data_IF_153892975363
#
_entry.id   IF_153892975363
#
_cell.length_a   1.000
_cell.length_b   1.000
_cell.length_c   1.000
_cell.angle_alpha   90.00
_cell.angle_beta   90.00
_cell.angle_gamma   90.00
#
_symmetry.space_group_name_H-M   'P 1'
#
loop_
_entity.id
_entity.type
_entity.pdbx_description
1 polymer ?
#
# COMPACT_ATOMS: atom_id res chain seq x y z
N UNK A 1 -8.61 -32.69 74.13
CA UNK A 1 -7.66 -31.97 73.37
C UNK A 1 -7.60 -31.94 71.92
N UNK A 2 -8.34 -31.74 71.16
CA UNK A 2 -8.07 -32.47 69.81
C UNK A 2 -7.75 -31.05 68.86
N UNK A 3 -6.42 -30.99 67.70
CA UNK A 3 -6.03 -30.42 67.36
C UNK A 3 -6.23 -30.90 65.17
N UNK A 4 -7.17 -29.76 64.95
CA UNK A 4 -7.60 -30.11 63.91
C UNK A 4 -6.70 -29.52 62.53
N UNK A 5 -6.01 -30.27 61.89
CA UNK A 5 -4.88 -29.47 60.79
C UNK A 5 -6.21 -29.63 59.93
N UNK A 6 -5.75 -27.95 59.50
CA UNK A 6 -6.34 -28.01 57.99
C UNK A 6 -5.37 -27.42 57.18
N UNK A 7 -5.54 -28.94 55.88
CA UNK A 7 -4.56 -28.44 54.94
C UNK A 7 -5.36 -27.37 54.21
N UNK A 8 -4.68 -26.23 53.60
CA UNK A 8 -5.04 -25.74 53.14
C UNK A 8 -4.29 -26.14 51.24
N UNK A 9 -5.29 -26.76 50.67
CA UNK A 9 -4.60 -26.31 48.80
C UNK A 9 -4.62 -25.48 48.44
N UNK A 10 -3.17 -25.11 47.56
CA UNK A 10 -3.05 -24.05 46.91
C UNK A 10 -3.19 -24.54 45.35
N UNK A 11 -4.51 -23.85 44.94
CA UNK A 11 -4.44 -24.45 43.24
C UNK A 11 -3.54 -23.62 42.53
N UNK A 12 -2.39 -23.95 41.92
CA UNK A 12 -2.23 -23.48 40.83
C UNK A 12 -2.48 -23.32 39.62
N UNK A 13 -2.96 -22.49 39.32
CA UNK A 13 -3.36 -22.04 37.72
C UNK A 13 -2.60 -21.66 36.86
N UNK A 14 -2.25 -23.26 36.07
CA UNK A 14 -1.85 -22.75 35.28
C UNK A 14 -2.12 -22.05 33.57
N UNK A 15 -1.76 -20.53 33.99
CA UNK A 15 -2.81 -19.78 32.43
C UNK A 15 -1.76 -20.70 31.52
N UNK A 16 -2.06 -21.60 30.72
CA UNK A 16 -1.36 -21.74 29.64
C UNK A 16 -1.17 -20.11 28.96
N UNK A 17 -0.13 -19.74 28.75
CA UNK A 17 0.12 -18.61 27.41
C UNK A 17 -0.02 -19.37 25.82
N UNK A 18 -1.47 -19.39 25.62
CA UNK A 18 -1.26 -19.40 23.68
C UNK A 18 -0.39 -19.18 23.19
N UNK A 19 0.99 -19.80 22.61
CA UNK A 19 1.67 -19.46 22.15
C UNK A 19 1.09 -19.38 20.39
N UNK A 20 0.82 -17.80 20.27
CA UNK A 20 0.29 -17.18 18.98
C UNK A 20 1.41 -17.73 17.90
N UNK A 21 1.79 -18.98 17.45
CA UNK A 21 1.66 -19.29 15.90
C UNK A 21 2.31 -17.67 15.09
N UNK A 22 3.15 -17.67 14.89
CA UNK A 22 3.31 -16.07 14.36
C UNK A 22 3.58 -16.14 12.96
N UNK A 23 3.95 -17.56 12.56
CA UNK A 23 3.87 -18.04 11.08
C UNK A 23 2.25 -18.09 10.44
N UNK A 24 1.75 -17.42 9.20
CA UNK A 24 1.02 -17.06 8.81
C UNK A 24 1.63 -17.20 7.15
N UNK A 25 1.32 -18.56 6.41
CA UNK A 25 2.12 -18.25 5.08
C UNK A 25 1.52 -17.29 4.51
N UNK A 26 0.06 -17.83 4.59
CA UNK A 26 -0.86 -17.11 3.81
C UNK A 26 -1.33 -15.66 4.02
N UNK A 27 -0.27 -15.55 4.54
CA UNK A 27 -0.76 -13.37 4.48
C UNK A 27 -0.84 -12.97 6.03
N UNK A 28 -0.63 -12.06 6.32
CA UNK A 28 -0.54 -11.13 7.92
C UNK A 28 -2.09 -10.94 7.54
N UNK A 29 -2.63 -10.85 9.17
CA UNK A 29 -4.19 -10.31 8.82
C UNK A 29 -4.25 -8.72 8.71
N UNK A 30 -5.12 -8.30 8.07
CA UNK A 30 -5.30 -7.25 7.64
C UNK A 30 -4.81 -5.88 8.88
N UNK A 31 -4.53 -4.49 8.14
CA UNK A 31 -3.79 -3.39 9.01
C UNK A 31 -2.54 -3.82 9.89
N UNK A 32 -1.59 -4.01 9.35
CA UNK A 32 -0.49 -4.22 9.34
C UNK A 32 0.74 -3.37 8.30
N UNK A 33 0.52 -2.19 7.66
CA UNK A 33 1.57 -1.48 7.35
C UNK A 33 2.55 -0.67 7.63
N UNK A 34 2.01 -0.59 8.81
CA UNK A 34 2.66 0.88 9.87
C UNK A 34 1.66 1.81 9.17
N UNK A 35 0.74 2.61 8.52
CA UNK A 35 0.33 3.80 8.14
C UNK A 35 -0.74 3.90 9.03
N UNK A 36 -1.25 5.18 9.08
CA UNK A 36 -2.25 5.17 9.37
C UNK A 36 -2.45 5.17 11.13
N UNK A 37 -1.97 4.79 11.51
CA UNK A 37 -1.33 4.54 13.15
C UNK A 37 -1.61 2.45 13.46
N UNK A 38 -1.52 2.04 12.22
CA UNK A 38 -1.40 0.50 12.23
C UNK A 38 -0.17 0.07 13.17
N UNK A 39 -0.31 -1.20 13.52
CA UNK A 39 0.88 -1.61 13.68
C UNK A 39 2.01 -1.96 12.16
N UNK A 40 3.06 -2.96 12.40
CA UNK A 40 3.81 -3.30 11.27
C UNK A 40 3.86 -4.93 11.83
N UNK A 41 4.45 -5.50 11.12
CA UNK A 41 5.15 -7.18 11.23
C UNK A 41 6.08 -6.97 12.50
N UNK A 42 7.11 -6.28 13.00
CA UNK A 42 7.69 -6.20 14.08
C UNK A 42 6.67 -6.63 15.78
N UNK A 43 5.06 -6.33 15.34
CA UNK A 43 4.32 -7.05 16.43
C UNK A 43 4.43 -8.57 16.60
N UNK A 44 4.84 -9.20 15.88
CA UNK A 44 4.74 -10.81 15.70
C UNK A 44 6.30 -11.37 15.50
N UNK A 45 6.81 -10.22 14.55
CA UNK A 45 8.44 -10.80 14.22
C UNK A 45 9.63 -9.49 14.98
N UNK A 46 9.71 -10.41 16.37
CA UNK A 46 10.79 -9.43 17.38
C UNK A 46 12.03 -10.05 17.65
N UNK A 47 12.80 -8.59 17.89
CA UNK A 47 14.32 -9.23 18.15
C UNK A 47 14.87 -8.25 17.14
N UNK A 48 14.60 -7.52 16.36
CA UNK A 48 15.27 -6.29 15.39
C UNK A 48 15.27 -5.56 15.78
N UNK A 49 15.32 -4.05 15.03
CA UNK A 49 14.82 -2.76 15.07
C UNK A 49 14.11 -2.51 13.80
N UNK A 50 13.07 -1.80 13.66
CA UNK A 50 12.38 -1.28 12.39
C UNK A 50 13.23 -0.57 11.38
N UNK A 51 13.56 -1.31 10.35
CA UNK A 51 14.56 -0.86 9.32
C UNK A 51 15.75 -0.80 9.81
N UNK A 52 16.24 -1.92 10.26
CA UNK A 52 17.41 -2.51 10.97
C UNK A 52 18.44 -2.47 9.60
N UNK A 53 19.82 -2.36 9.59
CA UNK A 53 21.08 -2.63 8.84
C UNK A 53 20.76 -3.93 7.97
N UNK A 54 21.17 -4.17 6.63
CA UNK A 54 21.20 -5.56 6.12
C UNK A 54 19.82 -5.40 4.76
N UNK A 55 18.59 -4.51 4.74
CA UNK A 55 17.80 -5.14 3.79
C UNK A 55 17.11 -3.40 3.59
N UNK A 56 16.10 -3.51 3.19
CA UNK A 56 15.28 -2.70 2.44
C UNK A 56 14.04 -3.21 1.95
N UNK A 57 12.91 -2.35 1.95
CA UNK A 57 11.56 -2.69 1.09
C UNK A 57 11.64 -1.14 -0.06
N UNK A 58 10.75 -1.45 -0.98
CA UNK A 58 10.76 0.00 -2.01
C UNK A 58 9.48 -0.10 -2.28
N UNK A 59 8.51 0.47 -2.98
CA UNK A 59 7.43 0.20 -4.06
C UNK A 59 7.86 1.01 -5.49
N UNK A 60 7.65 0.11 -6.55
CA UNK A 60 8.43 0.33 -7.88
C UNK A 60 7.33 0.99 -8.48
N UNK A 61 7.04 1.40 -9.80
CA UNK A 61 6.27 1.78 -10.90
C UNK A 61 5.39 2.40 -10.59
N UNK A 62 5.37 3.58 -9.54
CA UNK A 62 4.22 4.72 -9.33
C UNK A 62 4.98 6.05 -10.12
N UNK A 63 4.28 6.67 -10.81
CA UNK A 63 3.74 7.73 -11.21
C UNK A 63 4.70 8.52 -10.22
N UNK A 64 5.23 9.80 -10.80
CA UNK A 64 5.21 11.01 -9.74
C UNK A 64 3.59 11.46 -9.50
N UNK A 65 3.22 11.86 -10.66
CA UNK A 65 1.72 11.91 -10.40
C UNK A 65 0.47 10.87 -10.85
N UNK A 66 -0.52 10.18 -10.18
CA UNK A 66 -1.25 9.33 -10.58
C UNK A 66 -1.97 10.13 -11.77
N UNK A 67 -2.84 9.52 -12.59
CA UNK A 67 -3.94 9.71 -13.75
C UNK A 67 -4.99 8.80 -13.19
N UNK A 68 -6.27 10.24 -12.57
CA UNK A 68 -7.58 9.34 -12.46
C UNK A 68 -7.91 8.18 -13.36
N UNK A 69 -8.66 6.50 -12.89
CA UNK A 69 -8.87 5.89 -12.99
C UNK A 69 -7.81 5.07 -13.85
N UNK A 70 -6.78 5.44 -14.35
CA UNK A 70 -5.54 4.58 -14.86
C UNK A 70 -4.77 3.73 -14.11
N UNK A 71 -4.30 2.45 -14.56
CA UNK A 71 -4.10 1.39 -14.27
C UNK A 71 -2.19 1.45 -14.60
N UNK A 72 -2.02 1.31 -12.97
CA UNK A 72 -0.05 1.32 -13.01
C UNK A 72 -0.11 0.06 -12.32
N UNK A 73 1.05 -0.85 -13.18
CA UNK A 73 1.67 -1.75 -12.34
C UNK A 73 2.91 -1.55 -11.58
N UNK A 74 2.50 -2.07 -9.92
CA UNK A 74 3.06 -1.99 -8.99
C UNK A 74 4.31 -2.72 -8.64
N UNK A 75 5.29 -3.00 -7.94
CA UNK A 75 6.39 -3.90 -7.61
C UNK A 75 6.81 -3.77 -6.22
N UNK A 76 6.45 -4.34 -5.04
CA UNK A 76 7.02 -4.04 -4.05
C UNK A 76 8.31 -5.13 -3.78
N UNK A 77 9.32 -4.48 -3.86
CA UNK A 77 10.74 -5.14 -3.78
C UNK A 77 11.08 -5.35 -1.94
N UNK A 78 11.76 -6.26 -1.66
CA UNK A 78 12.27 -6.49 -0.43
C UNK A 78 13.95 -7.32 -0.85
N UNK A 79 14.90 -6.27 -0.69
CA UNK A 79 16.35 -6.65 -0.53
C UNK A 79 16.50 -6.82 0.69
N UNK A 80 17.49 -8.23 1.26
CA UNK A 80 17.36 -8.23 2.72
C UNK A 80 18.63 -9.23 2.74
N UNK A 81 19.46 -9.22 3.62
CA UNK A 81 20.71 -10.54 3.57
C UNK A 81 20.33 -11.62 4.45
N UNK A 82 20.44 -12.48 4.13
CA UNK A 82 20.50 -13.77 4.91
C UNK A 82 18.88 -14.72 5.14
N UNK A 83 18.04 -14.03 3.77
CA UNK A 83 16.33 -14.22 3.31
C UNK A 83 15.85 -15.55 3.10
N UNK A 84 15.43 -16.24 3.78
CA UNK A 84 15.18 -17.77 3.34
C UNK A 84 13.33 -17.64 2.85
N UNK A 85 12.58 -17.03 4.09
CA UNK A 85 11.54 -16.40 3.60
C UNK A 85 11.00 -15.29 3.79
N UNK A 86 9.94 -14.68 2.88
CA UNK A 86 9.71 -13.30 3.26
C UNK A 86 8.70 -12.76 2.78
N UNK A 87 7.81 -11.94 3.35
CA UNK A 87 6.76 -11.55 3.53
C UNK A 87 6.36 -9.58 3.63
N UNK A 88 4.95 -9.63 2.97
CA UNK A 88 4.34 -8.17 2.88
C UNK A 88 2.84 -7.75 3.15
N UNK A 89 2.40 -6.84 3.41
CA UNK A 89 1.87 -6.25 3.40
C UNK A 89 1.40 -4.49 3.20
N UNK A 90 0.82 -4.21 2.18
CA UNK A 90 0.55 -2.93 1.55
C UNK A 90 -1.00 -2.54 1.48
N UNK A 91 -1.33 -1.40 1.86
CA UNK A 91 -2.39 -0.52 1.23
C UNK A 91 -2.24 0.55 0.91
N UNK A 92 -3.30 1.00 -0.35
CA UNK A 92 -3.20 2.37 -0.62
C UNK A 92 -4.19 3.23 0.12
N UNK A 93 -4.15 4.16 0.60
CA UNK A 93 -5.19 5.21 1.11
C UNK A 93 -5.29 6.32 0.81
N UNK A 94 -6.00 7.26 0.77
CA UNK A 94 -5.74 8.99 1.15
C UNK A 94 -5.28 9.55 1.98
N UNK A 95 -4.35 10.18 1.40
CA UNK A 95 -3.10 11.09 2.70
C UNK A 95 -4.04 12.40 3.17
N UNK A 96 -5.08 12.93 2.65
CA UNK A 96 -5.61 14.12 2.95
C UNK A 96 -6.77 14.23 2.67
N UNK A 97 -7.58 14.93 3.35
CA UNK A 97 -9.10 15.60 3.48
C UNK A 97 -9.56 14.68 4.31
N UNK A 98 -11.09 14.92 3.35
CA UNK A 98 -12.64 14.42 4.64
C UNK A 98 -12.38 12.70 4.21
N UNK A 99 -11.42 12.15 3.07
CA UNK A 99 -11.40 10.80 2.81
C UNK A 99 -10.08 10.61 3.45
N UNK A 100 -9.26 11.16 4.13
CA UNK A 100 -7.92 10.55 5.25
C UNK A 100 -7.77 9.53 5.60
N UNK A 101 -7.59 8.44 4.81
CA UNK A 101 -6.98 7.04 5.92
C UNK A 101 -8.57 5.73 4.95
N UNK A 102 -9.18 6.33 4.44
CA UNK A 102 -9.84 5.07 3.74
C UNK A 102 -9.07 4.90 2.29
N UNK A 103 -9.92 4.19 1.78
CA UNK A 103 -9.36 2.80 1.10
C UNK A 103 -9.01 3.67 -0.37
N UNK A 104 -7.93 3.88 -1.23
CA UNK A 104 -7.93 4.97 -2.50
C UNK A 104 -7.58 3.89 -3.49
N UNK A 105 -8.66 3.87 -4.51
CA UNK A 105 -8.72 3.06 -5.90
C UNK A 105 -8.51 1.67 -5.37
N UNK A 106 -8.31 1.03 -6.37
CA UNK A 106 -8.09 -0.85 -5.97
C UNK A 106 -6.74 -1.58 -6.55
N UNK A 107 -6.50 -2.43 -5.36
CA UNK A 107 -5.45 -3.13 -6.15
C UNK A 107 -5.84 -4.30 -6.32
N UNK A 108 -5.66 -5.21 -7.28
CA UNK A 108 -6.02 -6.45 -8.45
C UNK A 108 -4.38 -7.46 -8.09
N UNK A 109 -4.46 -8.87 -7.85
CA UNK A 109 -3.15 -9.14 -7.92
C UNK A 109 -2.74 -9.76 -9.84
N UNK A 110 -2.21 -9.84 -9.86
CA UNK A 110 -1.75 -10.43 -10.98
C UNK A 110 -0.87 -11.82 -11.51
N UNK A 111 -1.13 -12.54 -10.62
CA UNK A 111 0.16 -13.74 -9.99
C UNK A 111 -0.41 -14.32 -9.36
N UNK A 112 -0.06 -15.78 -8.84
CA UNK A 112 -0.50 -16.56 -7.08
C UNK A 112 0.49 -15.92 -5.97
N UNK A 113 1.48 -15.46 -6.50
CA UNK A 113 2.38 -14.69 -5.26
C UNK A 113 1.28 -13.80 -4.59
N UNK A 114 0.46 -13.24 -4.95
CA UNK A 114 0.02 -11.72 -3.98
C UNK A 114 -1.31 -12.06 -3.84
N UNK A 115 -2.40 -11.95 -2.79
CA UNK A 115 -3.84 -12.17 -2.32
C UNK A 115 -4.05 -10.76 -1.31
N UNK A 116 -5.23 -10.52 -1.79
CA UNK A 116 -6.19 -9.14 -1.46
C UNK A 116 -6.80 -9.78 0.20
N UNK A 117 -6.76 -8.92 1.22
CA UNK A 117 -7.90 -9.28 2.43
C UNK A 117 -8.61 -8.12 2.40
N UNK A 118 -9.59 -7.91 3.03
CA UNK A 118 -10.25 -6.44 3.23
C UNK A 118 -10.71 -6.21 4.49
N UNK A 119 -10.22 -5.58 5.27
CA UNK A 119 -10.69 -4.69 6.62
C UNK A 119 -12.73 -4.68 7.02
N UNK A 120 -12.35 -4.86 8.09
CA UNK A 120 -14.26 -4.49 8.41
C UNK A 120 -14.38 -2.88 8.24
N UNK A 121 -13.29 -1.76 7.90
CA UNK A 121 -13.21 -0.51 7.16
C UNK A 121 -13.14 -0.30 5.65
N UNK A 122 -13.27 -1.40 5.08
CA UNK A 122 -12.98 -1.40 3.46
C UNK A 122 -11.97 -1.15 2.98
N UNK A 123 -11.04 -1.25 3.55
CA UNK A 123 -9.34 -0.74 3.49
C UNK A 123 -8.81 -2.59 2.56
N UNK A 124 -8.28 -2.28 1.25
CA UNK A 124 -7.66 -3.37 1.00
C UNK A 124 -6.23 -4.01 0.67
N UNK A 125 -5.72 -4.66 1.10
CA UNK A 125 -4.50 -4.69 1.82
C UNK A 125 -3.79 -6.17 0.78
N UNK A 126 -3.23 -6.33 0.15
CA UNK A 126 -2.52 -6.49 -0.60
C UNK A 126 -1.05 -7.55 0.52
N UNK A 127 -0.92 -8.62 0.28
CA UNK A 127 -0.04 -9.47 1.45
C UNK A 127 0.59 -10.93 0.46
N UNK A 128 1.60 -11.14 0.21
CA UNK A 128 1.70 -12.56 0.25
C UNK A 128 0.79 -13.31 0.21
N UNK A 129 1.18 -14.99 -0.53
CA UNK A 129 0.31 -16.37 -0.73
C UNK A 129 1.74 -16.84 0.15
N UNK A 130 1.16 -18.45 0.29
CA UNK A 130 1.63 -19.48 0.93
C UNK A 130 2.86 -19.29 -0.60
N UNK A 131 2.75 -19.17 -1.78
CA UNK A 131 3.66 -19.60 -2.84
C UNK A 131 4.30 -18.16 -3.00
N UNK A 132 4.14 -17.25 -2.80
CA UNK A 132 4.92 -15.63 -2.79
C UNK A 132 5.64 -15.25 -1.24
N UNK A 133 5.77 -16.26 -0.46
CA UNK A 133 6.43 -16.19 0.62
C UNK A 133 8.06 -16.25 0.47
N UNK A 134 8.00 -17.29 -0.90
CA UNK A 134 9.50 -17.78 -1.33
C UNK A 134 10.11 -16.40 -2.00
N UNK A 135 11.77 -16.64 -1.97
CA UNK A 135 12.66 -15.91 -2.65
C UNK A 135 12.88 -16.04 -4.05
N UNK A 136 13.12 -15.07 -4.38
CA UNK A 136 12.80 -14.90 -5.97
C UNK A 136 14.46 -14.92 -6.48
N UNK A 137 15.40 -14.80 -5.83
CA UNK A 137 16.27 -14.95 -5.71
C UNK A 137 17.44 -14.57 -4.37
N UNK A 138 18.40 -14.94 -4.67
CA UNK A 138 19.28 -14.69 -3.19
C UNK A 138 18.88 -13.34 -2.63
N UNK A 139 18.61 -13.29 -1.29
CA UNK A 139 18.59 -12.03 -1.05
C UNK A 139 17.66 -11.04 -1.08
N UNK A 140 16.35 -11.38 -2.41
CA UNK A 140 15.78 -10.56 -3.15
C UNK A 140 14.61 -11.68 -3.47
N UNK A 141 13.19 -10.58 -3.02
CA UNK A 141 12.11 -11.16 -3.74
C UNK A 141 11.35 -10.01 -4.00
N UNK A 142 10.11 -10.46 -5.00
CA UNK A 142 8.99 -9.38 -5.14
C UNK A 142 8.08 -9.62 -5.64
N UNK A 143 7.02 -8.83 -5.20
CA UNK A 143 5.41 -8.65 -5.42
C UNK A 143 4.88 -8.03 -6.17
N UNK A 144 4.28 -8.26 -7.37
CA UNK A 144 3.78 -7.62 -8.35
C UNK A 144 2.42 -7.40 -8.54
N UNK A 145 1.46 -6.31 -8.12
CA UNK A 145 -0.01 -6.01 -8.49
C UNK A 145 -0.14 -5.23 -9.86
N UNK A 146 -1.63 -4.76 -9.75
CA UNK A 146 -2.02 -3.78 -10.35
C UNK A 146 -2.66 -3.06 -9.75
N UNK A 147 -2.75 -1.51 -9.40
CA UNK A 147 -3.87 -0.79 -8.63
C UNK A 147 -3.94 0.16 -10.07
N UNK A 148 -4.97 0.54 -9.73
CA UNK A 148 -6.45 1.30 -10.63
C UNK A 148 -6.44 2.15 -9.57
N UNK A 149 -6.24 3.72 -9.87
CA UNK A 149 -5.83 5.08 -9.02
C UNK A 149 -7.56 5.49 -8.88
N UNK A 150 -8.01 6.31 -7.65
CA UNK A 150 -9.09 6.56 -7.44
C UNK A 150 -9.39 7.34 -8.85
N UNK A 151 -10.98 7.85 -8.84
CA UNK A 151 -11.65 8.76 -9.87
C UNK A 151 -11.59 9.93 -9.20
N UNK A 152 -11.01 10.02 -7.94
CA UNK A 152 -10.96 11.28 -6.90
C UNK A 152 -9.65 11.95 -7.16
N UNK A 153 -9.55 13.18 -6.94
CA UNK A 153 -8.03 14.16 -7.37
C UNK A 153 -7.18 14.43 -5.99
N UNK A 154 -7.68 13.68 -4.94
CA UNK A 154 -7.21 13.56 -3.86
C UNK A 154 -5.95 12.99 -3.75
N UNK A 155 -4.58 13.22 -3.24
CA UNK A 155 -3.17 12.66 -2.72
C UNK A 155 -3.36 11.33 -1.94
N UNK A 156 -2.72 10.16 -2.13
CA UNK A 156 -2.92 8.84 -2.11
C UNK A 156 -1.19 8.29 -1.85
N UNK A 157 -1.31 7.90 -0.47
CA UNK A 157 -0.32 7.08 0.54
C UNK A 157 -0.39 5.77 0.52
N UNK A 158 1.09 4.97 -0.11
CA UNK A 158 1.27 3.49 -0.19
C UNK A 158 1.79 3.60 0.89
N UNK A 159 1.53 2.91 2.24
CA UNK A 159 1.92 2.01 2.87
C UNK A 159 2.67 0.80 2.80
N UNK A 160 3.77 0.34 3.05
CA UNK A 160 4.23 -0.54 3.09
C UNK A 160 5.13 -0.98 4.53
N UNK A 161 4.80 -2.60 4.67
CA UNK A 161 5.95 -3.55 6.01
C UNK A 161 5.81 -4.60 5.07
N UNK A 162 7.05 -5.29 5.12
CA UNK A 162 7.97 -6.17 4.69
C UNK A 162 8.44 -6.99 5.74
N UNK A 163 9.03 -8.16 5.71
CA UNK A 163 9.11 -9.35 6.23
C UNK A 163 10.06 -10.24 6.17
N UNK A 164 11.31 -10.32 6.44
CA UNK A 164 12.77 -10.97 6.19
C UNK A 164 13.10 -11.60 7.08
N UNK A 165 12.68 -13.40 6.71
CA UNK A 165 12.86 -13.88 7.70
C UNK A 165 13.65 -15.60 7.61
N UNK A 166 14.76 -15.55 8.53
CA UNK A 166 15.62 -16.88 8.35
C UNK A 166 15.60 -18.34 8.34
N UNK A 167 13.95 -18.64 8.08
CA UNK A 167 13.79 -19.60 7.79
C UNK A 167 13.59 -20.62 9.03
N UNK A 168 13.83 -20.18 10.04
CA UNK A 168 14.00 -20.97 11.43
C UNK A 168 12.85 -21.49 11.92
N UNK A 169 11.63 -21.10 11.49
CA UNK A 169 10.25 -21.58 11.92
C UNK A 169 10.20 -20.56 13.19
N UNK A 170 10.83 -19.69 13.90
CA UNK A 170 10.70 -18.73 14.92
C UNK A 170 10.38 -17.56 13.90
N UNK A 171 9.35 -16.95 14.90
CA UNK A 171 9.36 -14.94 14.27
C UNK A 171 10.76 -14.17 15.15
N UNK A 172 11.49 -14.66 15.93
CA UNK A 172 12.29 -13.99 16.69
C UNK A 172 13.42 -14.01 15.73
N UNK A 173 14.47 -12.33 15.69
CA UNK A 173 15.30 -12.37 14.86
C UNK A 173 14.99 -11.92 13.59
N UNK A 174 13.75 -12.17 12.88
CA UNK A 174 13.49 -11.44 11.99
C UNK A 174 13.48 -10.41 11.48
N UNK A 175 14.10 -9.75 10.08
CA UNK A 175 14.19 -8.45 9.90
C UNK A 175 13.13 -7.64 9.35
N UNK A 176 12.42 -6.71 9.59
CA UNK A 176 11.17 -5.83 9.34
C UNK A 176 11.54 -4.47 8.68
N UNK A 177 10.91 -4.53 7.46
CA UNK A 177 11.13 -3.08 6.80
C UNK A 177 10.35 -2.74 6.52
N UNK A 178 9.80 -1.16 6.66
CA UNK A 178 8.87 -0.08 6.23
C UNK A 178 9.26 1.05 5.41
N UNK A 179 8.37 1.12 4.44
CA UNK A 179 8.23 2.55 3.24
C UNK A 179 6.83 2.74 3.13
N UNK A 180 6.91 4.25 2.73
CA UNK A 180 5.56 4.60 2.25
C UNK A 180 6.17 5.76 1.18
N UNK A 181 4.91 5.87 0.77
CA UNK A 181 5.33 6.98 -1.11
C UNK A 181 4.08 7.70 -0.91
N UNK A 182 3.67 8.73 -0.78
CA UNK A 182 2.76 9.81 -1.52
C UNK A 182 2.96 9.90 -2.96
N UNK A 183 2.08 9.93 -3.87
CA UNK A 183 1.42 10.53 -4.89
C UNK A 183 0.64 11.40 -4.91
N UNK A 184 0.50 12.78 -6.35
CA UNK A 184 -0.61 13.70 -6.24
C UNK A 184 -1.33 13.42 -7.16
N UNK A 185 -2.96 13.44 -7.51
CA UNK A 185 -2.95 13.39 -8.44
C UNK A 185 -3.00 14.28 -9.59
N UNK A 186 -2.31 14.01 -11.16
CA UNK A 186 -2.56 15.02 -12.19
C UNK A 186 -3.50 15.32 -12.11
N UNK A 187 -3.59 16.13 -13.19
CA UNK A 187 -4.79 17.32 -13.89
C UNK A 187 -5.90 15.95 -14.61
N UNK A 188 -6.90 16.50 -13.99
CA UNK A 188 -7.57 15.64 -14.46
C UNK A 188 -8.05 15.60 -16.47
N UNK A 189 -8.41 14.30 -16.94
CA UNK A 189 -8.44 14.70 -17.92
C UNK A 189 -9.42 14.86 -18.54
N UNK A 190 -10.65 15.36 -17.83
CA UNK A 190 -11.84 16.13 -18.15
C UNK A 190 -11.41 17.24 -18.12
N UNK A 191 -10.91 17.80 -17.36
CA UNK A 191 -10.27 19.34 -17.16
C UNK A 191 -9.25 19.97 -18.69
N UNK A 192 -9.10 19.26 -19.45
CA UNK A 192 -8.55 19.70 -20.58
C UNK A 192 -9.64 19.48 -21.91
N UNK A 193 -10.15 18.37 -21.58
CA UNK A 193 -11.78 18.56 -22.57
C UNK A 193 -12.33 19.34 -22.89
N UNK A 194 -12.71 20.41 -21.19
CA UNK A 194 -13.58 21.41 -21.08
C UNK A 194 -12.92 22.91 -22.05
N UNK A 195 -11.69 22.56 -21.21
CA UNK A 195 -10.48 23.76 -22.35
C UNK A 195 -10.66 24.04 -23.30
N UNK A 196 -10.10 22.31 -23.83
CA UNK A 196 -10.51 22.63 -25.49
C UNK A 196 -11.78 23.14 -26.31
N UNK A 197 -13.01 22.60 -25.83
CA UNK A 197 -14.41 22.66 -25.73
C UNK A 197 -14.69 24.10 -25.78
N UNK A 198 -14.56 25.06 -24.88
CA UNK A 198 -14.48 26.66 -24.37
C UNK A 198 -13.29 27.12 -25.10
N UNK A 199 -12.42 26.71 -25.58
CA UNK A 199 -11.43 27.99 -26.20
C UNK A 199 -11.97 28.14 -27.91
N UNK A 200 -12.09 26.73 -28.20
CA UNK A 200 -12.37 26.76 -30.05
C UNK A 200 -13.17 27.54 -30.68
N UNK A 201 -14.86 27.73 -29.81
CA UNK A 201 -15.46 28.51 -30.50
C UNK A 201 -15.05 30.02 -29.95
N UNK A 202 -14.57 30.50 -29.40
CA UNK A 202 -13.77 32.18 -29.23
C UNK A 202 -13.27 31.99 -29.90
N UNK A 203 -12.05 31.18 -30.36
CA UNK A 203 -11.25 31.38 -31.64
C UNK A 203 -11.82 31.37 -32.23
N UNK A 204 -12.93 30.93 -33.31
CA UNK A 204 -13.88 30.93 -34.84
C UNK A 204 -14.20 32.62 -34.44
N UNK A 205 -15.07 32.71 -33.13
CA UNK A 205 -15.67 34.41 -33.07
C UNK A 205 -14.14 35.08 -33.29
N UNK A 206 -13.35 34.97 -33.26
CA UNK A 206 -12.07 35.51 -32.81
C UNK A 206 -12.15 35.96 -34.48
N UNK A 207 -11.58 34.83 -34.97
CA UNK A 207 -11.43 34.65 -36.03
C UNK A 207 -12.63 35.42 -37.33
N UNK A 208 -13.71 35.40 -37.18
CA UNK A 208 -14.71 35.88 -37.75
C UNK A 208 -14.61 37.56 -37.91
N UNK A 209 -14.12 37.86 -36.42
CA UNK A 209 -14.88 39.30 -35.99
C UNK A 209 -13.21 39.98 -37.19
N UNK A 210 -12.06 39.48 -37.19
CA UNK A 210 -10.87 39.84 -37.86
C UNK A 210 -11.43 39.78 -39.50
N UNK A 211 -11.88 38.90 -40.13
CA UNK A 211 -11.70 39.12 -41.10
C UNK A 211 -13.03 39.75 -41.51
N UNK A 212 -14.26 40.09 -40.81
CA UNK A 212 -15.20 41.44 -40.85
C UNK A 212 -14.28 42.42 -40.95
N UNK A 213 -13.48 42.82 -40.10
CA UNK A 213 -12.81 44.00 -39.27
C UNK A 213 -11.45 44.40 -40.88
N UNK A 214 -11.20 43.60 -41.73
CA UNK A 214 -10.14 43.42 -42.59
C UNK A 214 -11.48 43.19 -44.13
N UNK A 215 -12.36 43.28 -44.33
CA UNK A 215 -13.60 43.05 -45.34
C UNK A 215 -13.58 44.71 -45.40
N UNK A 216 -13.98 45.28 -43.92
CA UNK A 216 -14.92 47.00 -44.38
C UNK A 216 -13.56 47.66 -43.90
N UNK A 217 -12.46 47.35 -44.24
CA UNK A 217 -11.26 48.50 -44.80
C UNK A 217 -11.00 48.48 -46.09
N UNK A 218 -11.21 47.45 -47.24
CA UNK A 218 -10.79 47.87 -48.69
C UNK A 218 -12.07 48.12 -49.23
N UNK A 219 -13.42 48.59 -48.88
CA UNK A 219 -14.14 49.63 -49.63
C UNK A 219 -13.66 51.02 -49.85
N UNK A 220 -13.11 51.28 -51.25
CA UNK A 220 -12.47 52.78 -51.71
C UNK A 220 -13.69 53.65 -52.12
N UNK A 221 -13.94 54.83 -51.61
CA UNK A 221 -14.49 56.33 -51.41
C UNK A 221 -14.54 56.24 -53.05
#
# INVERSE_FOLDING_TARGET
>A
MGITSTVMAATLVLTGVAAISAFNPEGPPPGHTGGFGEPTCIICHQGSDLNAFGGRVTIEGLPNEYVQGERYLLTVLLEAEETDLAGFQLAVRYGTGGEEGLNAGEIHPIDDRVSISISTKGVQYAHQTRQGSSMSAPDSTSWSMQWIAPSTGNSVVFHVTANSGNGDNSPLSDLVYTADLSVDAGPSPLGWRIVLFSALPLLLLMALWISRSSADRQVPS
#
